data_IF_421650749006
#
_entry.id   IF_421650749006
#
_cell.length_a   1.000
_cell.length_b   1.000
_cell.length_c   1.000
_cell.angle_alpha   90.00
_cell.angle_beta   90.00
_cell.angle_gamma   90.00
#
_symmetry.space_group_name_H-M   'P 1'
#
loop_
_entity.id
_entity.type
_entity.pdbx_description
1 polymer ?
#
# COMPACT_ATOMS: atom_id res chain seq x y z
N UNK A 1 15.39 19.80 1.92
CA UNK A 1 13.81 19.99 1.82
C UNK A 1 13.49 19.16 0.92
N UNK A 2 12.48 17.96 1.17
CA UNK A 2 11.97 16.92 0.11
C UNK A 2 11.40 17.57 -1.12
N UNK A 3 11.62 16.95 -2.26
CA UNK A 3 10.32 17.07 -3.07
C UNK A 3 9.25 16.71 -3.36
N UNK A 4 8.02 17.58 -3.78
CA UNK A 4 6.31 17.29 -2.87
C UNK A 4 6.22 16.91 -4.24
N UNK A 5 6.60 16.71 -5.06
CA UNK A 5 6.13 16.08 -6.64
C UNK A 5 5.99 14.60 -6.29
N UNK A 6 4.96 14.05 -6.57
CA UNK A 6 5.44 12.86 -6.79
C UNK A 6 6.46 12.06 -7.48
N UNK A 7 7.29 10.85 -7.29
CA UNK A 7 8.26 10.72 -8.40
C UNK A 7 8.24 8.57 -8.20
N UNK A 8 8.83 8.40 -8.64
CA UNK A 8 8.20 6.91 -8.84
C UNK A 8 9.32 6.46 -8.05
N UNK A 9 10.85 6.67 -7.46
CA UNK A 9 11.19 6.37 -6.32
C UNK A 9 10.91 5.98 -4.69
N UNK A 10 10.23 7.16 -4.44
CA UNK A 10 9.43 7.63 -3.35
C UNK A 10 8.25 6.53 -3.37
N UNK A 11 7.59 6.62 -4.62
CA UNK A 11 6.36 5.44 -4.69
C UNK A 11 7.11 4.19 -4.52
N UNK A 12 7.95 3.95 -4.61
CA UNK A 12 8.42 2.26 -5.03
C UNK A 12 8.84 1.86 -3.47
N UNK A 13 9.06 2.87 -2.55
CA UNK A 13 9.88 3.21 -0.97
C UNK A 13 8.27 2.55 -0.53
N UNK A 14 7.14 3.84 -0.44
CA UNK A 14 6.11 3.32 -0.16
C UNK A 14 5.02 2.55 -0.28
N UNK A 15 5.30 1.83 -1.65
CA UNK A 15 4.39 0.79 -1.70
C UNK A 15 5.04 -0.45 -2.04
N UNK A 16 6.00 -0.74 -1.02
CA UNK A 16 6.67 -1.73 -0.50
C UNK A 16 5.54 -2.68 0.62
N UNK A 17 5.85 -3.72 0.31
CA UNK A 17 4.91 -4.57 0.64
C UNK A 17 4.73 -4.54 2.17
N UNK A 18 5.64 -4.68 3.11
CA UNK A 18 5.86 -4.61 4.44
C UNK A 18 5.45 -2.85 4.93
N UNK A 19 6.05 -1.54 4.16
CA UNK A 19 5.39 -0.97 3.88
C UNK A 19 3.92 -0.27 4.37
N UNK A 20 3.41 -0.70 3.09
CA UNK A 20 1.83 -0.50 2.73
C UNK A 20 0.92 -1.66 3.42
N UNK A 21 1.64 -2.58 3.13
CA UNK A 21 0.47 -3.67 4.42
C UNK A 21 0.40 -3.17 5.88
N UNK A 22 1.54 -2.89 6.51
CA UNK A 22 1.34 -2.37 7.45
C UNK A 22 0.77 -1.10 8.32
N UNK A 23 0.74 -0.27 6.73
CA UNK A 23 0.07 0.87 6.96
C UNK A 23 -1.35 0.55 7.01
N UNK A 24 -1.63 -0.05 6.09
CA UNK A 24 -3.49 -0.94 5.99
C UNK A 24 -3.33 -1.47 7.28
N UNK A 25 -3.08 -2.40 7.61
CA UNK A 25 -3.54 -2.93 8.87
C UNK A 25 -3.31 -2.03 10.11
N UNK A 26 -2.42 -0.81 10.48
CA UNK A 26 -2.61 -0.33 10.85
C UNK A 26 -4.03 1.03 11.14
N UNK A 27 -4.37 1.05 9.58
CA UNK A 27 -5.15 1.59 10.00
C UNK A 27 -6.75 1.03 10.29
N UNK A 28 -6.88 -0.31 9.50
CA UNK A 28 -7.60 -1.28 10.07
C UNK A 28 -8.16 -1.14 11.60
N UNK A 29 -6.78 -1.32 12.25
CA UNK A 29 -7.12 -1.61 13.76
C UNK A 29 -7.38 0.37 14.19
N UNK A 30 -6.84 1.44 14.60
CA UNK A 30 -6.91 2.41 14.39
C UNK A 30 -8.26 2.57 14.18
N UNK A 31 -9.23 2.54 13.17
CA UNK A 31 -10.89 2.17 12.73
C UNK A 31 -11.52 1.62 12.94
N UNK A 32 -11.01 0.42 13.02
CA UNK A 32 -11.97 -0.81 13.30
C UNK A 32 -12.80 -1.37 11.83
N UNK A 33 -11.99 -0.96 10.64
CA UNK A 33 -13.14 -0.86 9.31
C UNK A 33 -11.81 -1.77 8.43
N UNK A 34 -12.13 -2.40 7.60
CA UNK A 34 -11.68 -3.42 6.60
C UNK A 34 -11.23 -2.10 5.75
N UNK A 35 -9.94 -1.78 5.09
CA UNK A 35 -9.30 -1.09 4.04
C UNK A 35 -9.48 -1.66 2.53
N UNK A 36 -11.05 -1.16 2.49
CA UNK A 36 -11.73 -1.31 1.11
C UNK A 36 -11.12 -0.75 -0.17
N UNK A 37 -11.06 0.50 0.07
CA UNK A 37 -10.06 1.29 -1.01
C UNK A 37 -8.78 2.08 -0.58
N UNK A 38 -7.67 1.46 -1.30
CA UNK A 38 -5.97 1.71 -1.32
C UNK A 38 -5.61 3.00 -2.42
N UNK A 39 -5.35 3.84 -2.15
CA UNK A 39 -4.98 4.75 -2.86
C UNK A 39 -3.70 5.05 -2.64
N UNK A 40 -2.37 4.64 -4.10
CA UNK A 40 -1.43 5.22 -4.00
C UNK A 40 -0.84 6.26 -5.21
N UNK A 41 0.48 6.35 -5.32
CA UNK A 41 0.87 7.06 -6.53
C UNK A 41 1.82 6.10 -7.22
N UNK A 42 1.28 6.19 -8.26
CA UNK A 42 2.36 5.05 -9.45
C UNK A 42 1.75 3.57 -9.32
N UNK A 43 0.45 3.50 -9.10
CA UNK A 43 0.00 1.99 -8.26
C UNK A 43 0.40 1.05 -9.32
N UNK A 44 1.11 1.03 -10.25
CA UNK A 44 1.83 -0.51 -10.98
C UNK A 44 3.62 -0.76 -9.99
N UNK A 45 3.78 0.39 -9.69
CA UNK A 45 5.52 0.15 -8.82
C UNK A 45 5.15 -0.11 -7.61
N UNK A 46 5.87 -1.13 -6.91
CA UNK A 46 6.02 -1.47 -5.76
C UNK A 46 5.09 -3.01 -5.55
N UNK A 47 4.44 -2.99 -4.40
CA UNK A 47 3.90 -4.64 -4.22
C UNK A 47 2.15 -3.95 -4.10
N UNK A 48 1.42 -2.75 -4.63
CA UNK A 48 0.18 -3.07 -4.21
C UNK A 48 -1.06 -3.60 -4.23
N UNK A 49 -0.35 -4.88 -5.42
CA UNK A 49 -1.66 -5.61 -5.72
C UNK A 49 -1.42 -7.15 -4.90
N UNK A 50 -0.19 -7.44 -4.49
CA UNK A 50 0.28 -8.21 -3.26
C UNK A 50 -0.67 -8.33 -2.25
N UNK A 51 -0.45 -6.60 -1.36
CA UNK A 51 -0.89 -6.65 -0.14
C UNK A 51 -2.29 -6.41 -0.27
N UNK A 52 -2.97 -5.83 -1.79
CA UNK A 52 -4.22 -6.32 -2.13
C UNK A 52 -4.85 -7.81 -1.66
N UNK A 53 -4.54 -8.73 -2.06
CA UNK A 53 -4.20 -10.23 -1.99
C UNK A 53 -4.19 -10.34 -0.71
N UNK A 54 -3.24 -9.76 0.02
CA UNK A 54 -2.92 -10.83 1.40
C UNK A 54 -4.00 -9.90 2.33
N UNK A 55 -4.62 -8.73 2.09
CA UNK A 55 -5.28 -8.32 2.64
C UNK A 55 -7.38 -8.82 2.59
N UNK A 56 -7.08 -9.57 1.16
CA UNK A 56 -8.36 -10.49 0.81
C UNK A 56 -7.72 -12.02 1.55
N UNK A 57 -7.24 -12.01 1.90
CA UNK A 57 -6.64 -13.61 1.62
C UNK A 57 -6.63 -14.28 0.39
N UNK A 58 -6.37 -13.56 -0.54
CA UNK A 58 -5.98 -14.57 -2.27
C UNK A 58 -4.79 -14.72 -2.20
N UNK A 59 -4.49 -16.00 -2.72
CA UNK A 59 -3.33 -16.05 -3.14
C UNK A 59 -3.03 -15.96 -4.77
N UNK A 60 -2.08 -14.39 -5.34
CA UNK A 60 -1.85 -14.62 -6.53
C UNK A 60 -0.98 -15.79 -7.50
N UNK A 61 -1.85 -16.24 -8.29
CA UNK A 61 -0.98 -17.35 -9.02
C UNK A 61 -0.35 -16.57 -10.44
#
# INVERSE_FOLDING_TARGET
>A
MENPLANNSLSAEANRYEVLLGRAQQCQMESGKFPNFIAVNHYATGDLFRVVDALNGVSSN
#
